data_IF_268903435508
#
_entry.id   IF_268903435508
#
_cell.length_a   1.000
_cell.length_b   1.000
_cell.length_c   1.000
_cell.angle_alpha   90.00
_cell.angle_beta   90.00
_cell.angle_gamma   90.00
#
_symmetry.space_group_name_H-M   'P 1'
#
loop_
_entity.id
_entity.type
_entity.pdbx_description
1 polymer ?
#
# COMPACT_ATOMS: atom_id res chain seq x y z
N UNK A 1 -8.58 -17.83 9.42
CA UNK A 1 -8.75 -16.53 10.80
C UNK A 1 -9.20 -17.62 11.66
N UNK A 2 -8.34 -17.46 13.00
CA UNK A 2 -8.74 -17.67 14.58
C UNK A 2 -9.29 -16.47 14.78
N UNK A 3 -10.28 -16.38 14.87
CA UNK A 3 -11.20 -15.14 15.90
C UNK A 3 -10.79 -14.78 16.99
N UNK A 4 -10.71 -13.37 17.89
CA UNK A 4 -10.65 -13.69 19.27
C UNK A 4 -11.74 -14.30 20.42
N UNK A 5 -13.22 -14.13 19.44
CA UNK A 5 -13.75 -15.26 19.67
C UNK A 5 -13.23 -16.89 19.89
N UNK A 6 -13.29 -17.00 18.79
CA UNK A 6 -13.01 -18.37 18.26
C UNK A 6 -11.52 -19.03 19.28
N UNK A 7 -10.51 -18.00 19.47
CA UNK A 7 -9.68 -18.22 19.93
C UNK A 7 -9.77 -18.28 21.71
N UNK A 8 -10.59 -18.01 22.22
CA UNK A 8 -11.61 -18.09 23.63
C UNK A 8 -12.06 -19.16 23.71
N UNK A 9 -13.05 -19.27 22.74
CA UNK A 9 -13.87 -20.99 22.88
C UNK A 9 -12.74 -22.49 22.86
N UNK A 10 -11.93 -22.04 21.97
CA UNK A 10 -10.71 -22.69 21.85
C UNK A 10 -9.85 -22.93 23.15
N UNK A 11 -9.49 -22.21 23.62
CA UNK A 11 -8.56 -21.87 25.04
C UNK A 11 -9.55 -22.65 26.03
N UNK A 12 -10.92 -22.16 26.30
CA UNK A 12 -11.41 -22.33 27.25
C UNK A 12 -11.38 -22.22 28.54
N UNK A 13 -11.75 -22.66 29.84
CA UNK A 13 -10.67 -21.96 30.90
C UNK A 13 -9.09 -21.91 31.27
N UNK A 14 -8.50 -22.31 30.03
CA UNK A 14 -7.16 -22.09 30.57
C UNK A 14 -6.72 -20.80 30.18
N UNK A 15 -7.53 -19.96 29.70
CA UNK A 15 -7.07 -18.17 29.52
C UNK A 15 -6.01 -17.78 30.62
N UNK A 16 -6.14 -17.98 31.92
CA UNK A 16 -5.38 -17.43 33.27
C UNK A 16 -4.08 -18.54 33.10
N UNK A 17 -3.92 -19.62 32.46
CA UNK A 17 -3.22 -20.33 32.97
C UNK A 17 -2.00 -19.91 31.61
N UNK A 18 -2.53 -19.46 30.30
CA UNK A 18 -2.29 -18.96 28.81
C UNK A 18 -1.46 -17.36 29.43
N UNK A 19 -2.23 -16.68 29.88
CA UNK A 19 -1.66 -15.16 30.64
C UNK A 19 -0.40 -15.19 31.31
N UNK A 20 -0.68 -16.35 32.66
CA UNK A 20 0.36 -16.56 33.50
C UNK A 20 2.22 -16.74 32.63
N UNK A 21 1.82 -17.88 31.85
CA UNK A 21 3.18 -18.44 31.09
C UNK A 21 3.46 -17.38 29.90
N UNK A 22 2.89 -16.87 29.58
CA UNK A 22 2.94 -15.77 28.59
C UNK A 22 3.91 -14.80 29.35
N UNK A 23 3.38 -14.55 30.18
CA UNK A 23 3.99 -13.52 31.45
C UNK A 23 5.62 -13.65 31.82
N UNK A 24 5.62 -15.03 31.88
CA UNK A 24 6.86 -15.85 32.50
C UNK A 24 7.50 -16.09 31.28
N UNK A 25 7.32 -16.03 30.18
CA UNK A 25 8.30 -16.28 28.91
C UNK A 25 8.77 -14.48 28.57
N UNK A 26 7.72 -14.03 28.72
CA UNK A 26 8.64 -12.71 28.72
C UNK A 26 9.73 -11.93 29.91
N UNK A 27 9.27 -12.40 30.90
CA UNK A 27 10.82 -12.18 31.67
C UNK A 27 11.64 -13.48 31.64
N UNK A 28 11.51 -14.07 30.38
CA UNK A 28 12.85 -15.47 30.39
C UNK A 28 13.65 -14.94 29.11
N UNK A 29 12.97 -14.18 28.12
CA UNK A 29 13.14 -13.97 26.58
C UNK A 29 13.33 -14.61 25.93
N UNK A 30 12.79 -16.05 26.06
CA UNK A 30 12.87 -17.76 25.57
C UNK A 30 11.60 -17.69 25.24
N UNK A 31 11.38 -17.86 24.14
CA UNK A 31 10.17 -18.44 23.11
C UNK A 31 10.08 -19.95 23.53
N UNK A 32 8.72 -20.36 24.36
CA UNK A 32 8.70 -22.04 24.08
C UNK A 32 6.94 -22.22 23.66
N UNK A 33 6.75 -23.80 23.30
CA UNK A 33 5.48 -23.85 22.64
C UNK A 33 4.45 -24.22 23.66
N UNK A 34 3.51 -23.77 23.92
CA UNK A 34 2.34 -24.62 24.78
C UNK A 34 1.12 -25.66 23.93
N UNK A 35 1.15 -26.87 24.70
CA UNK A 35 0.11 -27.63 23.81
C UNK A 35 -0.95 -27.55 24.34
N UNK A 36 -1.89 -26.88 24.07
CA UNK A 36 -3.13 -27.17 24.92
C UNK A 36 -3.77 -28.33 23.91
N UNK A 37 -4.66 -29.04 24.87
CA UNK A 37 -5.28 -30.69 24.19
C UNK A 37 -6.59 -30.33 24.42
N UNK A 38 -7.48 -29.36 23.60
CA UNK A 38 -8.68 -28.78 23.29
C UNK A 38 -9.34 -29.86 22.58
N UNK A 39 -10.62 -30.39 23.26
CA UNK A 39 -11.40 -31.27 22.25
C UNK A 39 -12.11 -30.28 21.09
N UNK A 40 -11.74 -30.28 19.97
CA UNK A 40 -12.39 -29.31 18.93
C UNK A 40 -12.83 -30.11 17.94
N UNK A 41 -14.08 -30.07 17.38
CA UNK A 41 -14.83 -30.82 16.32
C UNK A 41 -15.21 -29.42 15.70
N UNK A 42 -14.83 -29.61 14.14
CA UNK A 42 -14.75 -28.34 13.34
C UNK A 42 -15.86 -29.16 12.34
N UNK A 43 -16.89 -28.43 12.40
CA UNK A 43 -17.86 -29.05 10.76
C UNK A 43 -17.36 -27.35 9.77
N UNK A 44 -17.69 -27.91 8.66
CA UNK A 44 -16.78 -26.53 7.84
C UNK A 44 -17.62 -27.31 6.54
N UNK A 45 -18.81 -26.15 6.36
CA UNK A 45 -19.18 -25.75 5.26
C UNK A 45 -18.61 -24.54 4.28
N UNK A 46 -18.27 -25.26 2.93
CA UNK A 46 -17.29 -23.76 2.32
C UNK A 46 -18.78 -23.70 1.01
N UNK A 47 -19.63 -22.37 1.53
CA UNK A 47 -20.07 -21.39 0.69
C UNK A 47 -19.16 -20.55 -0.30
N UNK A 48 -19.31 -20.77 -1.79
CA UNK A 48 -18.99 -19.98 -2.67
C UNK A 48 -19.67 -18.77 -3.39
N UNK A 49 -19.16 -17.76 -3.14
CA UNK A 49 -19.98 -17.02 -4.01
C UNK A 49 -19.28 -15.95 -4.62
N UNK A 50 -20.01 -15.46 -6.04
CA UNK A 50 -19.15 -14.58 -6.81
C UNK A 50 -19.93 -13.53 -6.46
N UNK A 51 -18.71 -12.56 -6.41
CA UNK A 51 -18.77 -10.85 -5.93
C UNK A 51 -18.19 -10.28 -7.16
N UNK A 52 -18.80 -9.21 -7.50
CA UNK A 52 -18.56 -8.20 -8.37
C UNK A 52 -17.75 -7.26 -7.84
N UNK A 53 -16.63 -6.80 -7.92
CA UNK A 53 -15.97 -5.69 -7.93
C UNK A 53 -15.79 -4.90 -8.71
N UNK A 54 -15.27 -3.26 -8.71
CA UNK A 54 -15.03 -2.54 -9.28
C UNK A 54 -13.99 -1.43 -8.90
N UNK A 55 -13.40 -1.37 -10.08
CA UNK A 55 -11.91 -0.35 -9.88
C UNK A 55 -12.73 0.96 -10.41
N UNK A 56 -11.94 1.88 -9.63
CA UNK A 56 -12.48 3.20 -10.00
C UNK A 56 -11.36 4.02 -10.71
N UNK A 57 -11.27 4.90 -11.40
CA UNK A 57 -10.50 5.86 -11.92
C UNK A 57 -10.85 6.86 -12.57
N UNK A 58 -10.04 7.89 -12.47
CA UNK A 58 -10.13 9.38 -12.08
C UNK A 58 -9.20 9.71 -13.63
N UNK A 59 -9.10 10.62 -14.56
CA UNK A 59 -8.26 10.81 -15.33
C UNK A 59 -8.02 12.06 -15.79
N UNK A 60 -6.64 12.49 -15.37
CA UNK A 60 -6.48 14.38 -15.61
C UNK A 60 -5.89 14.20 -17.18
N UNK A 61 -6.32 14.30 -18.51
CA UNK A 61 -5.75 14.61 -19.26
C UNK A 61 -5.01 15.61 -19.62
N UNK A 62 -3.56 14.74 -20.25
CA UNK A 62 -1.93 16.07 -20.26
C UNK A 62 -2.72 17.28 -21.38
N UNK A 63 -1.55 17.45 -21.44
CA UNK A 63 -1.28 18.68 -22.79
C UNK A 63 -0.26 17.82 -23.99
N UNK A 64 0.65 18.25 -24.35
CA UNK A 64 1.62 18.45 -25.37
C UNK A 64 1.87 16.48 -25.05
N UNK A 65 1.90 15.86 -24.52
CA UNK A 65 2.27 14.02 -24.15
C UNK A 65 0.96 13.78 -23.18
N UNK A 66 -0.20 14.23 -23.95
CA UNK A 66 -1.74 13.51 -23.43
C UNK A 66 -1.74 11.67 -23.32
N UNK A 67 -1.10 11.44 -24.74
CA UNK A 67 -1.01 10.02 -24.67
C UNK A 67 -0.07 8.84 -24.09
N UNK A 68 1.13 9.75 -23.40
CA UNK A 68 1.84 9.29 -22.17
C UNK A 68 0.98 9.36 -20.46
N UNK A 69 0.95 7.92 -19.66
CA UNK A 69 0.04 8.06 -18.75
C UNK A 69 1.21 7.56 -17.46
N UNK A 70 1.37 8.31 -16.63
CA UNK A 70 1.57 7.92 -15.13
C UNK A 70 0.51 7.61 -14.35
N UNK A 71 0.32 6.14 -14.13
CA UNK A 71 -0.97 5.66 -13.55
C UNK A 71 -0.31 6.05 -11.27
N UNK A 72 -0.87 6.48 -10.94
CA UNK A 72 -0.92 6.55 -9.36
C UNK A 72 -2.14 5.72 -8.52
N UNK A 73 -1.54 4.41 -8.37
CA UNK A 73 -2.62 3.50 -7.61
C UNK A 73 -2.80 3.54 -5.73
N UNK A 74 -3.63 3.10 -5.82
CA UNK A 74 -3.96 2.61 -4.21
C UNK A 74 -5.13 1.51 -4.20
N UNK A 75 -5.12 0.85 -3.45
CA UNK A 75 -6.14 -0.14 -3.23
C UNK A 75 -7.43 0.51 -2.15
N UNK A 76 -8.79 0.46 -2.60
CA UNK A 76 -9.17 1.01 -1.43
C UNK A 76 -10.44 -0.17 -0.39
N UNK A 77 -10.45 -1.65 -1.42
CA UNK A 77 -11.01 -2.11 0.13
C UNK A 77 -10.28 -2.72 0.98
N UNK A 78 -10.90 -3.12 1.69
CA UNK A 78 -10.10 -3.87 3.04
C UNK A 78 -11.02 -4.76 3.41
N UNK A 79 -10.60 -5.34 4.76
CA UNK A 79 -11.44 -6.89 5.38
C UNK A 79 -12.68 -6.59 5.62
N UNK A 80 -13.51 -5.42 5.91
CA UNK A 80 -14.51 -5.32 6.16
C UNK A 80 -15.55 -5.99 7.19
N UNK A 81 -16.21 -6.69 7.04
CA UNK A 81 -17.02 -7.26 8.73
C UNK A 81 -16.93 -8.71 8.09
N UNK A 82 -16.37 -9.46 10.07
CA UNK A 82 -16.00 -10.84 9.85
C UNK A 82 -16.85 -10.75 11.23
N UNK A 83 -18.08 -11.67 11.31
CA UNK A 83 -18.66 -12.03 12.00
C UNK A 83 -19.31 -10.69 12.61
N UNK A 84 -19.29 -10.03 14.02
CA UNK A 84 -19.92 -8.84 14.89
C UNK A 84 -18.59 -7.92 14.57
N UNK A 85 -17.26 -8.09 14.36
CA UNK A 85 -16.16 -7.18 14.04
C UNK A 85 -16.11 -6.45 12.83
N UNK A 86 -16.12 -5.83 12.85
CA UNK A 86 -15.44 -4.38 11.53
C UNK A 86 -14.11 -3.84 11.70
N UNK A 87 -13.60 -4.43 10.79
CA UNK A 87 -12.43 -3.99 9.92
C UNK A 87 -12.08 -2.55 9.46
N UNK A 88 -11.68 -1.04 9.80
CA UNK A 88 -12.03 -0.54 9.12
C UNK A 88 -11.04 -0.25 7.97
N UNK A 89 -10.17 -0.37 8.60
CA UNK A 89 -8.99 -0.02 7.02
C UNK A 89 -8.54 1.43 7.51
N UNK A 90 -8.14 1.78 8.59
CA UNK A 90 -7.99 3.22 8.31
C UNK A 90 -6.65 3.69 7.65
N UNK A 91 -5.43 2.55 8.50
CA UNK A 91 -4.28 2.95 7.28
C UNK A 91 -4.05 1.74 6.37
N UNK A 92 -4.43 0.90 6.34
CA UNK A 92 -5.11 -0.27 5.44
C UNK A 92 -6.39 -0.46 4.90
N UNK A 93 -6.85 0.10 4.18
CA UNK A 93 -5.97 1.08 3.03
C UNK A 93 -6.87 2.65 2.99
N UNK A 94 -7.41 3.02 3.65
CA UNK A 94 -8.11 4.63 3.50
C UNK A 94 -6.99 5.41 3.86
N UNK A 95 -5.64 5.41 4.30
CA UNK A 95 -4.85 6.61 3.98
C UNK A 95 -4.32 6.65 2.63
N UNK A 96 -3.91 5.62 2.19
CA UNK A 96 -3.52 5.45 0.62
C UNK A 96 -4.27 5.89 -0.44
N UNK A 97 -5.79 5.42 -0.15
CA UNK A 97 -6.82 6.14 -1.01
C UNK A 97 -6.98 7.17 -0.89
N UNK A 98 -7.36 7.99 0.38
CA UNK A 98 -7.45 9.22 0.40
C UNK A 98 -6.40 10.68 -0.10
N UNK A 99 -4.89 9.78 0.57
CA UNK A 99 -4.20 10.17 -0.37
C UNK A 99 -3.67 10.70 -1.97
N UNK A 100 -4.32 9.17 -2.32
CA UNK A 100 -4.96 9.41 -3.79
C UNK A 100 -5.81 10.19 -4.53
N UNK A 101 -6.56 10.19 -3.81
CA UNK A 101 -7.85 11.45 -4.13
C UNK A 101 -7.53 12.69 -3.69
N UNK A 102 -6.94 12.84 -2.93
CA UNK A 102 -6.62 14.61 -2.65
C UNK A 102 -5.36 15.10 -3.57
N UNK A 103 -4.55 14.03 -3.87
CA UNK A 103 -3.78 14.27 -5.32
C UNK A 103 -4.51 14.14 -6.40
N UNK A 104 -5.69 13.82 -6.77
CA UNK A 104 -6.48 13.90 -7.63
C UNK A 104 -7.19 14.99 -8.16
N UNK A 105 -8.16 15.68 -6.72
CA UNK A 105 -8.40 17.05 -6.06
C UNK A 105 -7.32 18.02 -6.71
N UNK A 106 -6.24 17.90 -6.23
CA UNK A 106 -5.35 19.08 -6.37
C UNK A 106 -4.68 19.56 -8.11
N UNK A 107 -4.36 18.08 -8.23
CA UNK A 107 -4.30 18.03 -10.01
C UNK A 107 -5.55 18.68 -10.80
N UNK A 108 -6.89 18.40 -10.90
CA UNK A 108 -7.78 18.48 -11.58
C UNK A 108 -8.35 19.90 -11.43
N UNK A 109 -7.51 20.63 -10.05
CA UNK A 109 -7.61 21.85 -9.62
C UNK A 109 -6.59 23.04 -10.77
N UNK A 110 -5.20 22.33 -9.97
CA UNK A 110 -4.24 23.19 -11.24
C UNK A 110 -4.37 22.93 -12.08
N UNK A 111 -4.94 21.71 -13.28
CA UNK A 111 -5.38 21.86 -14.84
C UNK A 111 -6.84 22.42 -14.97
N UNK A 112 -7.69 22.98 -14.05
CA UNK A 112 -8.51 23.95 -14.16
C UNK A 112 -7.92 25.51 -14.28
N UNK A 113 -6.99 25.63 -13.39
CA UNK A 113 -6.14 27.23 -13.72
C UNK A 113 -5.32 27.42 -14.30
N UNK A 114 -5.26 26.28 -15.88
CA UNK A 114 -4.14 26.44 -16.66
C UNK A 114 -2.68 26.09 -16.61
N UNK A 115 -2.26 25.33 -15.32
CA UNK A 115 -1.63 24.82 -15.61
C UNK A 115 -1.50 23.26 -14.94
N UNK A 116 -2.21 22.63 -15.46
CA UNK A 116 -2.14 20.63 -15.88
C UNK A 116 -0.94 20.42 -16.54
N UNK A 117 -0.74 18.86 -16.07
CA UNK A 117 0.67 17.84 -16.54
C UNK A 117 0.39 17.82 -18.31
N UNK A 118 2.06 18.09 -18.32
CA UNK A 118 2.03 17.66 -19.75
C UNK A 118 1.90 16.18 -20.49
N UNK A 119 2.12 15.16 -19.08
CA UNK A 119 1.02 14.12 -19.96
C UNK A 119 0.09 13.49 -19.14
N UNK A 120 -1.31 12.83 -19.06
CA UNK A 120 -1.87 12.56 -18.70
C UNK A 120 -1.37 11.63 -17.58
N UNK A 121 -2.60 11.98 -16.16
CA UNK A 121 -2.22 11.02 -15.03
C UNK A 121 -3.69 10.43 -14.82
N UNK A 122 -3.33 8.48 -14.62
CA UNK A 122 -4.71 8.31 -14.07
C UNK A 122 -4.40 7.85 -12.45
N UNK A 123 -5.38 8.02 -12.04
CA UNK A 123 -5.94 8.03 -10.66
C UNK A 123 -6.66 6.63 -10.68
N UNK A 124 -5.77 5.63 -9.96
CA UNK A 124 -6.74 4.11 -10.37
C UNK A 124 -7.01 3.74 -8.89
N UNK A 125 -8.47 3.54 -8.14
CA UNK A 125 -8.24 3.07 -7.26
C UNK A 125 -9.01 1.67 -7.14
N UNK A 126 -8.35 0.54 -6.96
CA UNK A 126 -8.42 -1.07 -7.26
C UNK A 126 -9.39 -1.94 -6.10
N UNK A 127 -9.98 -2.87 -5.91
CA UNK A 127 -10.39 -3.39 -5.41
C UNK A 127 -9.71 -4.92 -5.44
N UNK A 128 -10.18 -5.96 -4.05
CA UNK A 128 -9.88 -6.76 -4.22
C UNK A 128 -8.44 -6.90 -3.95
N UNK A 129 -7.37 -6.21 -3.52
CA UNK A 129 -6.00 -6.35 -3.33
C UNK A 129 -6.02 -7.36 -1.90
N UNK A 130 -6.64 -7.18 -1.10
CA UNK A 130 -6.91 -7.96 0.35
C UNK A 130 -7.24 -9.85 -0.16
N UNK A 131 -7.36 -9.97 -1.58
CA UNK A 131 -7.76 -11.04 -1.96
C UNK A 131 -6.66 -11.46 -2.53
N UNK A 132 -5.61 -11.17 -2.83
CA UNK A 132 -4.53 -11.42 -3.75
C UNK A 132 -4.27 -10.08 -5.67
N UNK A 133 -4.56 -9.10 -4.84
CA UNK A 133 -4.20 -8.51 -6.05
C UNK A 133 -4.97 -8.20 -7.22
N UNK A 134 -6.77 -8.51 -6.86
CA UNK A 134 -7.33 -9.02 -8.09
C UNK A 134 -7.74 -8.00 -8.64
N UNK A 135 -7.92 -6.60 -8.29
CA UNK A 135 -8.43 -5.70 -9.21
C UNK A 135 -7.43 -4.89 -9.80
N UNK A 136 -5.81 -4.87 -9.88
CA UNK A 136 -4.69 -4.20 -10.24
C UNK A 136 -4.23 -5.17 -11.21
N UNK A 137 -4.08 -6.43 -10.64
CA UNK A 137 -4.39 -7.78 -11.50
C UNK A 137 -5.04 -7.42 -13.06
N UNK A 138 -6.51 -7.35 -12.51
CA UNK A 138 -7.50 -6.74 -13.70
C UNK A 138 -6.86 -5.97 -14.61
N UNK A 139 -6.92 -4.89 -13.97
CA UNK A 139 -6.71 -3.62 -15.14
C UNK A 139 -5.04 -4.17 -15.59
N UNK A 140 -4.02 -4.66 -14.95
CA UNK A 140 -3.04 -4.65 -15.90
C UNK A 140 -2.85 -5.60 -17.18
N UNK A 141 -3.84 -6.72 -16.64
CA UNK A 141 -4.41 -7.50 -18.07
C UNK A 141 -5.74 -7.25 -18.80
N UNK A 142 -6.08 -6.14 -18.69
CA UNK A 142 -7.33 -5.48 -19.12
C UNK A 142 -7.05 -4.17 -19.26
N UNK A 143 -6.23 -3.44 -19.99
CA UNK A 143 -6.29 -2.09 -19.87
C UNK A 143 -6.97 -0.89 -20.22
N UNK A 144 -7.35 0.69 -19.70
CA UNK A 144 -8.49 1.15 -20.99
C UNK A 144 -7.07 1.77 -21.47
N UNK A 145 -5.94 1.92 -20.94
CA UNK A 145 -5.09 2.88 -21.96
C UNK A 145 -4.08 1.76 -21.88
N UNK A 146 -3.65 1.91 -23.49
CA UNK A 146 -2.46 0.76 -23.68
C UNK A 146 -1.60 0.67 -22.58
N UNK A 147 -0.54 -0.25 -22.02
CA UNK A 147 -0.06 -0.41 -20.95
C UNK A 147 1.75 -0.18 -21.51
N UNK A 148 2.02 0.22 -22.85
CA UNK A 148 3.24 0.52 -23.57
C UNK A 148 3.29 2.19 -23.17
N UNK A 149 1.80 2.73 -23.29
CA UNK A 149 2.24 4.14 -23.29
C UNK A 149 2.27 4.47 -21.33
N UNK A 150 2.19 3.53 -20.75
CA UNK A 150 2.55 3.89 -18.91
C UNK A 150 3.70 4.19 -18.79
N UNK A 151 4.17 5.47 -18.37
CA UNK A 151 5.38 5.92 -17.98
C UNK A 151 5.96 5.36 -16.81
N UNK A 152 5.31 5.26 -15.93
CA UNK A 152 5.06 4.42 -14.31
C UNK A 152 4.27 4.16 -13.64
N UNK A 153 3.85 3.34 -12.74
CA UNK A 153 2.86 3.21 -11.66
C UNK A 153 3.64 3.86 -10.33
N UNK A 154 2.64 4.90 -9.87
CA UNK A 154 2.89 5.17 -8.31
C UNK A 154 2.13 4.51 -6.96
N UNK A 155 2.56 3.71 -6.58
CA UNK A 155 1.49 3.26 -5.53
C UNK A 155 1.84 3.48 -4.43
N UNK A 156 0.83 3.78 -3.70
CA UNK A 156 0.56 4.15 -2.25
C UNK A 156 -0.60 3.04 -1.47
N UNK A 157 0.36 2.88 0.33
CA UNK A 157 -0.56 2.15 0.71
C UNK A 157 0.38 2.66 2.20
N UNK A 158 -0.79 2.53 3.29
CA UNK A 158 -0.25 2.35 4.90
C UNK A 158 0.44 3.60 4.64
N UNK A 159 0.02 5.04 4.47
CA UNK A 159 1.03 6.17 4.76
C UNK A 159 0.62 7.19 5.84
N UNK A 160 -0.70 6.28 6.96
CA UNK A 160 -1.17 7.43 7.89
C UNK A 160 -0.46 6.83 9.05
N UNK A 161 0.12 5.75 9.22
CA UNK A 161 0.44 5.43 10.74
C UNK A 161 2.07 5.43 10.55
N UNK A 162 3.07 4.86 11.82
CA UNK A 162 4.40 4.61 11.59
C UNK A 162 4.20 3.26 12.37
N UNK A 163 6.03 2.87 11.47
CA UNK A 163 6.56 1.13 12.36
C UNK A 163 7.06 1.87 13.23
N UNK A 164 7.23 0.73 14.59
CA UNK A 164 8.06 0.37 15.53
C UNK A 164 9.38 0.82 15.33
N UNK A 165 10.03 0.88 14.30
CA UNK A 165 11.55 1.57 14.03
C UNK A 165 11.33 2.90 13.74
N UNK A 166 10.27 3.57 13.67
CA UNK A 166 10.26 5.04 13.45
C UNK A 166 9.38 5.38 14.82
N UNK A 167 8.90 5.05 15.85
CA UNK A 167 8.38 5.89 16.27
C UNK A 167 8.40 7.20 17.25
N UNK A 168 9.74 7.75 17.52
CA UNK A 168 10.34 8.73 17.57
C UNK A 168 10.61 9.51 16.36
N UNK A 169 10.71 9.20 14.85
CA UNK A 169 10.72 10.00 14.08
C UNK A 169 9.70 9.75 12.59
N UNK A 170 8.65 10.15 12.73
CA UNK A 170 7.66 10.11 12.00
C UNK A 170 7.75 10.30 10.30
N UNK A 171 8.91 10.75 10.18
CA UNK A 171 9.54 11.73 8.80
C UNK A 171 10.19 10.83 7.75
N UNK A 172 9.34 10.10 7.39
CA UNK A 172 10.05 8.60 6.92
C UNK A 172 8.98 7.69 6.32
N UNK A 173 9.55 7.19 5.23
CA UNK A 173 8.58 6.13 3.95
C UNK A 173 9.20 5.39 3.52
N UNK A 174 9.31 4.06 3.72
CA UNK A 174 9.23 2.84 3.39
C UNK A 174 9.15 2.93 1.21
N UNK A 175 10.29 3.21 0.59
CA UNK A 175 10.07 2.75 -0.74
C UNK A 175 10.24 1.64 -1.20
N UNK A 176 9.99 1.23 -2.17
CA UNK A 176 9.65 -0.26 -2.84
C UNK A 176 9.64 -0.37 -4.17
N UNK A 177 10.51 -1.21 -4.95
CA UNK A 177 10.82 -1.16 -6.47
C UNK A 177 11.48 0.19 -7.68
N UNK A 178 11.52 1.06 -6.57
CA UNK A 178 12.33 2.40 -7.15
C UNK A 178 13.17 2.25 -8.63
N UNK A 179 14.02 1.27 -7.84
CA UNK A 179 15.46 0.81 -9.01
C UNK A 179 15.52 -0.63 -9.29
N UNK A 180 13.92 -1.15 -9.42
CA UNK A 180 13.57 -2.63 -9.71
C UNK A 180 13.57 -2.51 -11.58
N UNK A 181 13.37 -1.88 -11.65
CA UNK A 181 13.10 -2.05 -13.60
C UNK A 181 13.90 -0.46 -13.73
N UNK A 182 14.24 0.98 -13.19
CA UNK A 182 14.31 1.92 -13.65
C UNK A 182 15.30 2.94 -12.95
N UNK A 183 16.31 2.77 -12.96
CA UNK A 183 17.47 3.70 -12.03
C UNK A 183 17.21 4.69 -12.03
N UNK A 184 16.66 5.12 -13.40
CA UNK A 184 16.02 6.91 -13.35
C UNK A 184 14.85 6.32 -12.61
N UNK A 185 13.88 5.82 -12.16
CA UNK A 185 12.84 6.28 -11.59
C UNK A 185 13.43 6.68 -9.86
N UNK A 186 13.90 5.77 -9.76
CA UNK A 186 14.91 6.19 -8.44
C UNK A 186 15.55 7.43 -8.07
N UNK A 187 16.32 7.89 -9.10
CA UNK A 187 16.89 9.06 -9.11
C UNK A 187 16.23 10.47 -9.31
N UNK A 188 14.44 10.30 -9.14
CA UNK A 188 13.65 11.14 -9.77
C UNK A 188 13.24 11.02 -8.35
N UNK A 189 12.82 10.17 -7.88
CA UNK A 189 12.77 10.09 -5.97
C UNK A 189 13.52 10.39 -4.94
N UNK A 190 14.76 10.25 -5.55
CA UNK A 190 15.29 11.15 -4.73
C UNK A 190 15.40 12.75 -4.77
N UNK A 191 15.51 13.19 -6.55
CA UNK A 191 15.71 14.23 -6.19
C UNK A 191 13.94 15.59 -5.85
N UNK A 192 13.23 14.64 -6.30
CA UNK A 192 12.22 15.30 -5.22
C UNK A 192 12.49 15.45 -4.00
N UNK A 193 12.48 14.39 -3.34
CA UNK A 193 12.47 13.95 -1.61
C UNK A 193 13.93 15.56 -1.10
N UNK A 194 15.44 14.91 -2.53
CA UNK A 194 15.87 16.45 -1.76
C UNK A 194 15.11 18.04 -2.07
N UNK A 195 14.86 17.76 -2.76
CA UNK A 195 14.00 19.47 -3.46
C UNK A 195 12.93 20.01 -2.13
N UNK A 196 11.83 18.93 -2.12
CA UNK A 196 10.44 18.88 -1.47
C UNK A 196 10.39 19.03 0.06
N UNK A 197 10.86 17.54 0.22
CA UNK A 197 9.80 16.84 1.11
C UNK A 197 11.36 16.52 2.49
N UNK A 198 12.35 16.23 2.09
CA UNK A 198 13.54 15.81 2.56
C UNK A 198 13.13 15.12 3.84
N UNK A 199 12.20 13.84 3.59
CA UNK A 199 11.87 12.70 4.33
C UNK A 199 13.31 12.13 4.39
N UNK A 200 13.14 10.78 5.70
CA UNK A 200 13.99 9.54 5.41
C UNK A 200 13.10 8.41 4.70
N UNK A 201 13.80 8.23 3.51
CA UNK A 201 13.60 7.44 2.23
C UNK A 201 14.03 5.96 3.22
N UNK A 202 13.26 4.94 3.09
CA UNK A 202 13.88 3.72 3.98
C UNK A 202 13.79 2.67 2.80
N UNK A 203 14.92 2.26 2.13
CA UNK A 203 15.03 1.35 1.13
C UNK A 203 14.74 -0.18 1.76
N UNK A 204 14.62 -0.31 2.89
CA UNK A 204 15.16 -1.69 3.33
C UNK A 204 14.06 -2.85 2.92
N UNK A 205 12.93 -2.47 2.65
CA UNK A 205 11.57 -3.58 2.02
C UNK A 205 11.69 -3.87 0.76
N UNK A 206 12.80 -2.90 0.33
CA UNK A 206 12.99 -2.91 -1.53
C UNK A 206 14.45 -3.81 -1.70
N UNK A 207 14.84 -4.51 -0.59
CA UNK A 207 16.03 -5.46 -0.79
C UNK A 207 15.20 -6.96 -1.07
N UNK A 208 16.20 -7.70 -2.11
CA UNK A 208 15.54 -9.04 -3.00
C UNK A 208 15.19 -9.80 -1.44
N UNK A 209 16.06 -9.81 -0.48
CA UNK A 209 16.63 -10.83 0.19
C UNK A 209 16.08 -10.72 1.67
N UNK A 210 14.99 -9.39 1.35
CA UNK A 210 14.23 -9.59 2.67
C UNK A 210 13.02 -10.68 2.90
N UNK A 211 13.06 -11.45 3.87
CA UNK A 211 12.36 -12.20 4.14
C UNK A 211 10.53 -12.09 4.27
N UNK A 212 10.16 -11.03 4.14
CA UNK A 212 9.07 -10.91 4.07
C UNK A 212 7.99 -10.15 2.56
N UNK A 213 8.83 -10.33 2.03
CA UNK A 213 9.33 -10.05 0.31
C UNK A 213 7.87 -8.69 -0.18
N UNK A 214 8.18 -7.82 0.38
CA UNK A 214 7.14 -6.81 0.17
C UNK A 214 6.72 -6.65 -0.72
N UNK A 215 7.65 -6.31 -2.00
CA UNK A 215 7.86 -6.46 -3.00
C UNK A 215 6.84 -7.19 -4.10
N UNK A 216 6.06 -8.05 -3.63
CA UNK A 216 5.34 -8.91 -4.05
C UNK A 216 4.03 -8.79 -3.40
N UNK A 217 3.78 -7.45 -2.66
CA UNK A 217 2.48 -7.60 -1.78
C UNK A 217 1.64 -6.80 -1.86
N UNK A 218 1.67 -5.55 -2.95
CA UNK A 218 0.73 -4.65 -3.31
C UNK A 218 1.05 -4.30 -4.40
N UNK A 219 -0.27 -3.80 -4.84
CA UNK A 219 -0.49 -3.63 -6.51
C UNK A 219 0.46 -3.10 -7.65
N UNK A 220 1.23 -2.60 -6.72
CA UNK A 220 1.99 -2.10 -7.91
C UNK A 220 3.30 -3.15 -8.95
N UNK A 221 3.48 -4.02 -8.16
CA UNK A 221 3.40 -5.49 -8.80
C UNK A 221 3.31 -5.95 -9.65
N UNK A 222 1.60 -6.04 -10.09
CA UNK A 222 1.10 -6.41 -11.47
C UNK A 222 1.39 -5.56 -12.36
N UNK A 223 1.64 -4.09 -12.35
CA UNK A 223 2.19 -3.12 -13.49
C UNK A 223 3.79 -3.59 -13.56
N UNK A 224 5.08 -3.63 -12.17
CA UNK A 224 6.30 -4.39 -12.67
C UNK A 224 6.47 -5.35 -13.33
N UNK A 225 5.52 -6.67 -13.21
CA UNK A 225 5.49 -8.03 -14.19
C UNK A 225 4.97 -7.97 -15.27
N UNK A 226 4.17 -6.67 -15.65
CA UNK A 226 4.45 -6.25 -17.06
C UNK A 226 5.29 -5.40 -17.96
N UNK A 227 6.49 -4.94 -17.02
CA UNK A 227 7.57 -4.23 -17.65
C UNK A 227 7.50 -2.84 -17.37
N UNK A 228 6.41 -2.36 -16.58
CA UNK A 228 6.55 -1.09 -16.37
C UNK A 228 6.62 -0.61 -15.09
N UNK A 229 7.89 0.45 -14.73
CA UNK A 229 8.74 0.84 -13.59
C UNK A 229 7.13 1.14 -12.65
N UNK A 230 7.56 0.63 -11.38
CA UNK A 230 6.82 0.98 -10.28
C UNK A 230 7.21 0.81 -8.97
N UNK A 231 6.96 2.69 -8.48
CA UNK A 231 7.26 2.21 -7.02
C UNK A 231 6.29 2.23 -5.82
N UNK A 232 6.59 1.78 -4.69
CA UNK A 232 5.44 1.90 -3.75
C UNK A 232 5.81 2.30 -2.49
N UNK A 233 5.15 3.45 -2.09
CA UNK A 233 5.26 3.91 -0.72
C UNK A 233 4.15 3.50 0.54
N UNK A 234 4.90 2.64 1.30
CA UNK A 234 4.03 2.29 2.81
C UNK A 234 5.22 2.45 3.89
N UNK A 235 4.08 2.67 5.22
CA UNK A 235 4.82 3.38 6.30
C UNK A 235 5.30 2.00 7.04
N UNK A 236 5.41 0.92 6.71
CA UNK A 236 5.74 -0.67 7.80
C UNK A 236 4.08 -0.99 8.56
N UNK A 237 4.27 -2.22 9.20
CA UNK A 237 3.36 -2.51 9.60
C UNK A 237 3.50 -1.97 11.29
N UNK A 238 2.07 -2.01 11.37
CA UNK A 238 2.05 -1.61 12.76
C UNK A 238 0.48 -2.40 13.83
N UNK A 239 0.55 -2.64 15.05
CA UNK A 239 -0.09 -3.23 15.95
C UNK A 239 -1.39 -3.52 15.96
N UNK A 240 -1.99 -2.54 14.67
CA UNK A 240 -3.52 -2.77 14.46
C UNK A 240 -3.54 -3.08 13.63
N UNK A 241 -2.74 -3.11 12.37
CA UNK A 241 -2.48 -3.54 11.35
C UNK A 241 -3.71 -5.09 10.91
N UNK A 242 -4.22 -5.08 10.14
CA UNK A 242 -5.34 -6.63 9.89
C UNK A 242 -6.66 -6.36 11.02
N UNK A 243 -6.26 -5.58 12.13
CA UNK A 243 -7.35 -5.65 13.36
C UNK A 243 -8.27 -4.25 13.38
N UNK A 244 -9.46 -5.06 14.04
CA UNK A 244 -10.57 -4.00 14.30
C UNK A 244 -10.17 -2.43 14.83
N UNK A 245 -8.65 -2.36 15.53
CA UNK A 245 -8.02 -1.32 16.85
C UNK A 245 -7.51 -0.23 15.15
N UNK A 246 -7.35 -0.82 13.96
CA UNK A 246 -7.80 0.02 12.81
C UNK A 246 -8.40 1.33 12.62
N UNK A 247 -8.51 2.27 13.59
CA UNK A 247 -9.65 3.56 13.75
C UNK A 247 -8.69 4.65 13.27
N UNK A 248 -9.24 5.41 12.85
CA UNK A 248 -9.20 6.74 11.55
C UNK A 248 -8.30 8.02 12.66
N UNK A 249 -8.88 7.62 14.42
CA UNK A 249 -8.10 8.71 15.22
C UNK A 249 -7.26 8.56 15.19
N UNK A 250 -5.94 7.19 14.81
CA UNK A 250 -5.09 6.71 14.98
C UNK A 250 -4.39 7.43 13.45
N UNK A 251 -4.79 8.11 12.79
CA UNK A 251 -4.18 8.48 11.60
C UNK A 251 -3.61 9.75 12.02
N UNK A 252 -2.02 9.87 11.60
CA UNK A 252 -0.72 10.38 12.36
C UNK A 252 -0.78 11.68 10.89
N UNK A 253 -1.86 12.19 10.78
CA UNK A 253 -2.45 13.26 9.31
C UNK A 253 -1.13 14.08 8.79
N UNK A 254 -0.62 14.62 9.77
CA UNK A 254 0.52 15.76 9.38
C UNK A 254 1.43 14.87 8.82
N UNK A 255 1.82 13.42 9.37
CA UNK A 255 2.58 12.14 8.34
C UNK A 255 1.93 12.32 7.03
N UNK A 256 0.61 12.08 7.01
CA UNK A 256 0.15 11.81 5.95
C UNK A 256 0.43 12.55 4.60
N UNK A 257 -0.18 13.55 5.09
CA UNK A 257 0.47 14.78 4.27
C UNK A 257 1.37 15.21 3.56
N UNK A 258 2.50 14.99 4.98
CA UNK A 258 3.78 14.81 4.57
C UNK A 258 4.03 14.12 3.28
N UNK A 259 4.14 12.62 3.74
CA UNK A 259 3.70 11.67 2.66
C UNK A 259 3.35 11.81 1.27
N UNK A 260 2.20 12.06 0.93
CA UNK A 260 1.02 12.91 0.16
C UNK A 260 1.62 13.95 -0.50
N UNK A 261 2.36 14.76 -0.04
CA UNK A 261 2.99 15.36 -0.74
C UNK A 261 4.03 15.29 -1.32
N UNK A 262 5.13 14.74 -1.23
CA UNK A 262 6.53 13.84 -1.78
C UNK A 262 5.34 13.16 -2.85
N UNK A 263 4.65 12.10 -3.04
CA UNK A 263 4.10 11.76 -3.98
C UNK A 263 3.89 12.11 -5.33
N UNK A 264 2.82 13.40 -4.43
CA UNK A 264 2.18 14.72 -5.42
C UNK A 264 3.30 15.06 -6.20
N UNK A 265 4.21 15.42 -5.70
CA UNK A 265 5.61 16.23 -6.06
C UNK A 265 6.66 15.53 -7.46
N UNK A 266 6.94 14.02 -6.56
CA UNK A 266 7.56 12.49 -7.74
C UNK A 266 6.30 12.90 -9.07
N UNK A 267 5.20 12.89 -8.72
CA UNK A 267 4.24 12.29 -9.56
C UNK A 267 4.31 13.75 -10.88
N UNK A 268 3.98 14.78 -10.16
CA UNK A 268 4.09 16.05 -10.93
C UNK A 268 5.38 15.86 -11.50
N UNK A 269 6.02 15.56 -11.45
CA UNK A 269 7.55 15.17 -11.94
C UNK A 269 7.49 14.71 -13.22
N UNK A 270 7.16 13.21 -12.71
CA UNK A 270 7.07 12.37 -13.70
C UNK A 270 6.31 12.92 -14.97
N UNK A 271 5.12 13.49 -14.45
CA UNK A 271 4.18 13.80 -15.54
C UNK A 271 4.46 15.11 -16.10
N UNK A 272 5.89 15.94 -15.88
CA UNK A 272 6.08 17.32 -16.87
C UNK A 272 7.56 17.04 -17.35
N UNK A 273 8.26 16.18 -16.80
CA UNK A 273 9.87 15.32 -17.46
C UNK A 273 9.58 16.00 -19.13
N UNK A 274 10.96 16.14 -19.58
CA UNK A 274 11.05 16.05 -21.38
C UNK A 274 10.94 14.45 -21.25
N UNK A 275 11.97 14.08 -20.88
CA UNK A 275 11.83 12.37 -21.22
C UNK A 275 10.83 11.47 -20.47
N UNK A 276 10.83 10.36 -21.07
CA UNK A 276 10.42 9.26 -20.07
C UNK A 276 10.98 8.65 -19.25
N UNK A 277 11.15 7.75 -17.85
CA UNK A 277 12.03 7.20 -17.08
C UNK A 277 12.67 6.04 -18.51
N UNK A 278 13.66 5.68 -18.24
CA UNK A 278 13.95 4.48 -19.27
C UNK A 278 14.17 3.11 -18.07
N UNK A 279 13.70 2.43 -18.72
CA UNK A 279 13.83 1.00 -18.62
C UNK A 279 16.07 0.55 -17.90
N UNK A 280 15.96 -0.19 -17.04
CA UNK A 280 17.50 -0.59 -16.81
C UNK A 280 18.12 -1.46 -18.26
N UNK A 281 19.08 -1.60 -18.92
CA UNK A 281 18.93 -2.86 -19.75
C UNK A 281 18.75 -4.01 -19.09
N UNK A 282 18.42 -5.13 -19.28
CA UNK A 282 18.31 -6.03 -18.37
C UNK A 282 19.52 -6.95 -17.83
N UNK A 283 19.25 -6.58 -16.48
CA UNK A 283 20.92 -7.20 -15.36
C UNK A 283 20.94 -8.86 -15.42
#
# INVERSE_FOLDING_TARGET
>A
YISSAMARDIIGKKENKIKKWRDKNRKKGKTCDIKLKPELYIDMKKDISVIKGYNVLGFVEGTDKKDEVVIVSAHFDHLGKRGNDIYNGADDNASGTCTVLEMAEAMARAKSEGHGPRRSILFLLVTGEEKGLLGSRYYSENPIFDLKNTVANVNVDMVGRTDKKYENNPHYIYVIGSDRLSSDLHQANEDINQKYSQLTLDYRYNDANDPNRYYFRSDHYNFAKKGIPAIFFFSGTHKDYHRTSDTAEKILYDKMERVGRHIFHLTWDLANSEERIKLDSRK
#
